data_IF_622984032260
#
_entry.id   IF_622984032260
#
_cell.length_a   1.000
_cell.length_b   1.000
_cell.length_c   1.000
_cell.angle_alpha   90.00
_cell.angle_beta   90.00
_cell.angle_gamma   90.00
#
_symmetry.space_group_name_H-M   'P 1'
#
loop_
_entity.id
_entity.type
_entity.pdbx_description
1 polymer ?
#
# COMPACT_ATOMS: atom_id res chain seq x y z
N UNK A 1 -8.59 10.82 -0.49
CA UNK A 1 -7.44 11.90 -1.19
C UNK A 1 -6.22 10.61 -1.30
N UNK A 2 -5.60 10.97 -2.49
CA UNK A 2 -4.48 10.48 -2.69
C UNK A 2 -3.73 11.20 -2.30
N UNK A 3 -2.35 10.67 -1.23
CA UNK A 3 -1.52 10.84 -0.99
C UNK A 3 -0.07 10.96 -1.72
N UNK A 4 0.51 12.00 -2.43
CA UNK A 4 1.95 11.43 -3.61
C UNK A 4 3.30 11.57 -2.13
N UNK A 5 4.46 10.78 -2.65
CA UNK A 5 5.24 10.69 -1.80
C UNK A 5 6.51 11.15 -2.64
N UNK A 6 7.17 11.20 -2.86
CA UNK A 6 8.53 12.18 -3.48
C UNK A 6 9.62 11.16 -3.07
N UNK A 7 9.37 9.51 -3.17
CA UNK A 7 10.89 9.02 -3.27
C UNK A 7 12.14 9.35 -3.49
N UNK A 8 12.70 10.70 -4.09
CA UNK A 8 14.07 10.69 -4.06
C UNK A 8 13.97 12.44 -3.67
N UNK A 9 12.95 12.72 -3.05
CA UNK A 9 13.67 13.95 -1.68
C UNK A 9 14.26 13.22 -0.81
N UNK A 10 15.26 13.89 -0.32
CA UNK A 10 16.22 14.05 1.03
C UNK A 10 15.70 13.77 2.06
N UNK A 11 14.86 14.14 2.93
CA UNK A 11 13.83 13.77 3.34
C UNK A 11 13.05 12.60 3.64
N UNK A 12 12.80 11.73 2.92
CA UNK A 12 12.25 10.44 2.37
C UNK A 12 13.61 9.37 2.56
N UNK A 13 14.25 9.40 2.02
CA UNK A 13 15.72 8.57 1.98
C UNK A 13 15.99 8.15 3.32
N UNK A 14 15.90 6.21 3.53
CA UNK A 14 16.32 6.14 5.12
C UNK A 14 15.32 6.44 6.10
N UNK A 15 13.88 6.35 5.83
CA UNK A 15 13.29 6.48 6.37
C UNK A 15 12.55 5.79 7.63
N UNK A 16 12.72 6.41 9.14
CA UNK A 16 12.61 5.88 10.17
C UNK A 16 11.29 5.72 11.17
N UNK A 17 10.55 4.64 11.18
CA UNK A 17 9.01 5.14 12.22
C UNK A 17 9.45 5.79 13.32
N UNK A 18 8.50 6.77 13.26
CA UNK A 18 8.43 7.40 14.91
C UNK A 18 6.35 6.98 15.45
N UNK A 19 7.08 5.37 16.24
CA UNK A 19 5.88 5.44 16.89
C UNK A 19 5.67 5.10 18.24
N UNK A 20 4.52 5.51 18.89
CA UNK A 20 4.73 5.30 20.37
C UNK A 20 4.63 3.88 20.87
N UNK A 21 4.71 4.56 22.45
CA UNK A 21 5.42 3.08 23.11
C UNK A 21 3.85 2.34 23.13
N UNK A 22 3.83 0.76 22.46
CA UNK A 22 3.24 -0.47 22.87
C UNK A 22 2.58 -0.14 21.02
N UNK A 23 2.86 0.35 19.77
CA UNK A 23 2.48 0.40 18.42
C UNK A 23 3.71 -0.71 18.07
N UNK A 24 3.40 -1.19 17.29
CA UNK A 24 4.14 -1.98 16.10
C UNK A 24 3.28 -2.21 14.96
N UNK A 25 4.17 -1.47 14.27
CA UNK A 25 3.48 -1.18 12.80
C UNK A 25 4.60 -1.43 11.26
N UNK A 26 4.08 -2.65 10.81
CA UNK A 26 5.01 -2.58 9.59
C UNK A 26 4.70 -2.03 8.40
N UNK A 27 5.52 -1.60 7.41
CA UNK A 27 4.94 -0.58 6.17
C UNK A 27 5.58 -1.70 5.11
N UNK A 28 4.31 -1.85 4.13
CA UNK A 28 4.56 -2.74 3.44
C UNK A 28 4.58 -1.78 1.96
N UNK A 29 5.21 -1.72 1.07
CA UNK A 29 5.76 -1.24 -0.29
C UNK A 29 4.89 -2.49 -1.52
N UNK A 30 4.23 -1.64 -2.01
CA UNK A 30 3.43 -2.67 -3.57
C UNK A 30 3.63 -1.79 -4.21
N UNK A 31 4.25 -2.25 -5.48
CA UNK A 31 3.85 -1.73 -6.59
C UNK A 31 2.29 -1.39 -7.12
N UNK A 32 1.85 -0.42 -7.63
CA UNK A 32 0.68 -0.26 -7.83
C UNK A 32 0.01 -1.03 -8.65
N UNK A 33 0.72 -1.71 -9.70
CA UNK A 33 -0.20 -2.72 -10.99
C UNK A 33 0.12 -3.88 -10.36
N UNK A 34 0.87 -4.60 -9.39
CA UNK A 34 0.64 -5.37 -8.76
C UNK A 34 -0.28 -5.48 -7.55
N UNK A 35 -0.76 -4.47 -6.86
CA UNK A 35 -1.70 -4.36 -5.71
C UNK A 35 -2.33 -5.24 -5.66
N UNK A 36 -3.54 -5.84 -6.90
CA UNK A 36 -4.45 -6.62 -6.73
C UNK A 36 -4.33 -7.80 -6.45
N UNK A 37 -3.43 -8.20 -6.78
CA UNK A 37 -2.66 -9.64 -6.93
C UNK A 37 -2.07 -10.02 -5.72
N UNK A 38 -0.91 -8.83 -4.99
CA UNK A 38 -0.87 -8.81 -3.74
C UNK A 38 -1.38 -9.19 -2.32
N UNK A 39 -2.98 -8.35 -2.56
CA UNK A 39 -3.78 -8.38 -1.59
C UNK A 39 -4.34 -9.65 -1.45
N UNK A 40 -4.80 -10.47 -2.86
CA UNK A 40 -5.08 -11.79 -3.09
C UNK A 40 -4.85 -12.82 -2.28
N UNK A 41 -2.99 -12.74 -2.25
CA UNK A 41 -2.04 -13.49 -1.54
C UNK A 41 -2.17 -13.13 -0.38
N UNK A 42 -1.99 -12.43 0.20
CA UNK A 42 -1.81 -11.92 1.43
C UNK A 42 -3.34 -11.45 2.58
N UNK A 43 -4.27 -12.12 1.60
CA UNK A 43 -5.43 -12.01 2.37
C UNK A 43 -5.53 -13.53 2.81
N UNK A 44 -4.94 -14.94 2.47
CA UNK A 44 -4.74 -16.02 3.28
C UNK A 44 -4.09 -15.95 4.65
N UNK A 45 -3.33 -14.85 4.94
CA UNK A 45 -2.48 -14.76 6.35
C UNK A 45 -3.33 -13.46 7.64
N UNK A 46 -3.69 -12.38 6.36
CA UNK A 46 -4.30 -11.45 7.04
C UNK A 46 -5.55 -10.81 6.56
N UNK A 47 -6.28 -10.13 7.69
CA UNK A 47 -7.49 -9.13 6.79
C UNK A 47 -7.29 -7.75 6.75
N UNK A 48 -7.46 -7.87 5.39
CA UNK A 48 -7.04 -6.53 4.83
C UNK A 48 -8.65 -5.53 4.45
N UNK A 49 -8.49 -4.33 5.00
CA UNK A 49 -9.70 -3.32 4.94
C UNK A 49 -9.91 -2.97 3.65
N UNK A 50 -11.62 -3.16 3.97
CA UNK A 50 -12.70 -3.18 2.52
C UNK A 50 -12.10 -1.87 1.37
N UNK A 51 -11.66 -0.83 2.28
CA UNK A 51 -11.45 0.33 1.59
C UNK A 51 -9.82 -0.20 0.77
N UNK A 52 -8.85 -0.68 1.06
CA UNK A 52 -7.60 -1.02 0.17
C UNK A 52 -8.23 -1.93 -0.67
N UNK A 53 -9.09 -3.17 -0.63
CA UNK A 53 -9.41 -4.04 -1.57
C UNK A 53 -10.42 -3.48 -2.76
N UNK A 54 -11.09 -2.25 -2.26
CA UNK A 54 -11.76 -1.59 -3.24
C UNK A 54 -11.24 -1.27 -4.16
N UNK A 55 -10.19 0.01 -3.89
CA UNK A 55 -8.94 0.83 -4.13
C UNK A 55 -8.08 0.34 -5.49
N UNK A 56 -7.75 -1.35 -4.79
CA UNK A 56 -7.26 -1.84 -5.61
C UNK A 56 -7.86 -2.73 -6.91
N UNK A 57 -9.39 -3.24 -6.54
CA UNK A 57 -10.11 -3.29 -7.61
C UNK A 57 -10.51 -2.23 -8.70
N UNK A 58 -10.60 -1.12 -8.00
CA UNK A 58 -10.74 -0.44 -9.07
C UNK A 58 -9.69 0.04 -9.84
N UNK A 59 -8.43 0.09 -8.90
CA UNK A 59 -6.85 0.11 -10.41
C UNK A 59 -6.87 -0.69 -11.27
N UNK A 60 -7.17 -2.17 -10.64
CA UNK A 60 -6.96 -3.02 -11.82
C UNK A 60 -8.09 -3.02 -12.74
N UNK A 61 -9.74 -2.54 -12.85
CA UNK A 61 -10.34 -2.37 -13.76
C UNK A 61 -9.72 -0.97 -14.45
N UNK A 62 -9.77 -0.07 -13.95
CA UNK A 62 -9.17 1.11 -14.78
C UNK A 62 -7.78 0.20 -15.53
N UNK A 63 -7.07 -0.02 -15.77
CA UNK A 63 -5.61 -0.42 -16.28
C UNK A 63 -6.23 -1.33 -17.55
N UNK A 64 -7.46 -1.92 -17.41
CA UNK A 64 -7.99 -3.29 -19.03
C UNK A 64 -8.80 -2.25 -19.85
N UNK A 65 -8.95 -0.82 -19.35
CA UNK A 65 -9.76 0.04 -20.13
C UNK A 65 -8.59 0.84 -21.09
N UNK A 66 -7.96 0.70 -21.13
CA UNK A 66 -6.73 1.28 -22.27
C UNK A 66 -5.97 0.15 -23.00
#
# INVERSE_FOLDING_TARGET
>A
MLVEVDGDAPENKNLKQDLDDGEIIEVVLVECEKLLSYIEFICTEVYVDSMVYTFALGMNYAQHLF
#
